data_IF_346985477635
#
_entry.id   IF_346985477635
#
_cell.length_a   1.000
_cell.length_b   1.000
_cell.length_c   1.000
_cell.angle_alpha   90.00
_cell.angle_beta   90.00
_cell.angle_gamma   90.00
#
_symmetry.space_group_name_H-M   'P 1'
#
loop_
_entity.id
_entity.type
_entity.pdbx_description
1 polymer ?
#
# COMPACT_ATOMS: atom_id res chain seq x y z
N UNK A 1 5.71 4.36 -10.31
CA UNK A 1 4.35 3.27 -9.88
C UNK A 1 5.04 1.87 -9.34
N UNK A 2 6.05 1.49 -10.28
CA UNK A 2 6.98 0.20 -10.04
C UNK A 2 8.12 -0.32 -9.02
N UNK A 3 8.64 0.76 -8.39
CA UNK A 3 9.15 0.99 -7.54
C UNK A 3 7.96 0.92 -6.55
N UNK A 4 7.46 1.37 -6.19
CA UNK A 4 6.58 1.41 -4.97
C UNK A 4 5.98 0.10 -5.13
N UNK A 5 5.20 -0.22 -5.93
CA UNK A 5 4.92 -1.69 -6.28
C UNK A 5 5.79 -2.52 -5.33
N UNK A 6 6.76 -2.87 -6.09
CA UNK A 6 7.30 -4.05 -5.57
C UNK A 6 8.40 -3.83 -4.22
N UNK A 7 8.06 -2.88 -3.32
CA UNK A 7 8.79 -2.42 -2.44
C UNK A 7 7.45 -2.90 -1.24
N UNK A 8 6.23 -2.72 -1.84
CA UNK A 8 4.77 -2.90 -0.92
C UNK A 8 4.71 -4.15 -1.48
N UNK A 9 4.68 -4.86 -2.31
CA UNK A 9 4.74 -6.33 -2.18
C UNK A 9 5.77 -7.26 -1.17
N UNK A 10 6.90 -6.45 -1.26
CA UNK A 10 8.02 -6.96 -0.59
C UNK A 10 7.89 -7.15 0.98
N UNK A 11 7.20 -5.59 1.18
CA UNK A 11 6.65 -5.61 3.12
C UNK A 11 5.55 -6.88 3.09
N UNK A 12 3.96 -7.34 2.30
CA UNK A 12 3.37 -7.98 2.64
C UNK A 12 4.25 -9.30 2.55
N UNK A 13 4.66 -9.80 1.91
CA UNK A 13 5.29 -11.02 2.21
C UNK A 13 6.42 -11.47 3.13
N UNK A 14 7.05 -9.94 3.48
CA UNK A 14 7.93 -10.37 4.47
C UNK A 14 7.04 -10.33 6.08
N UNK A 15 5.75 -9.52 5.80
CA UNK A 15 5.10 -10.00 7.33
C UNK A 15 4.31 -11.12 7.18
N UNK A 16 3.93 -11.71 6.17
CA UNK A 16 3.56 -12.98 5.93
C UNK A 16 4.34 -14.19 6.94
N UNK A 17 5.58 -13.82 6.62
CA UNK A 17 6.74 -14.31 7.00
C UNK A 17 6.80 -14.35 8.15
N UNK A 18 6.88 -13.37 8.85
CA UNK A 18 7.37 -12.67 10.22
C UNK A 18 6.27 -13.83 11.18
N UNK A 19 5.19 -13.24 10.45
CA UNK A 19 3.95 -14.08 11.11
C UNK A 19 4.06 -15.97 11.79
N UNK A 20 4.42 -16.50 10.73
CA UNK A 20 4.97 -18.12 10.73
C UNK A 20 6.18 -18.32 11.59
N UNK A 21 7.25 -17.19 11.51
CA UNK A 21 8.03 -17.46 12.92
C UNK A 21 7.97 -16.79 13.91
N UNK A 22 7.01 -15.80 14.30
CA UNK A 22 6.68 -15.24 15.96
C UNK A 22 6.11 -16.61 15.92
N UNK A 23 4.75 -16.99 15.48
CA UNK A 23 4.17 -17.96 16.14
C UNK A 23 4.34 -19.06 16.17
N UNK A 24 5.68 -19.27 15.73
CA UNK A 24 6.86 -20.78 15.85
C UNK A 24 7.16 -20.68 17.45
N UNK A 25 7.92 -19.49 17.70
CA UNK A 25 8.51 -18.86 19.10
C UNK A 25 7.55 -18.60 20.12
N UNK A 26 6.31 -17.74 19.94
CA UNK A 26 5.70 -17.54 21.28
C UNK A 26 4.37 -17.27 20.55
N UNK A 27 3.39 -17.11 21.73
CA UNK A 27 2.21 -16.78 21.59
C UNK A 27 1.95 -15.07 21.95
N UNK A 28 2.91 -14.55 22.54
CA UNK A 28 2.55 -12.94 23.43
C UNK A 28 3.27 -12.09 22.59
N UNK A 29 3.78 -11.98 21.41
CA UNK A 29 4.35 -11.51 20.38
C UNK A 29 3.43 -12.10 18.62
N UNK A 30 3.13 -10.58 17.82
CA UNK A 30 2.02 -11.23 16.90
C UNK A 30 2.00 -9.70 16.15
N UNK A 31 2.33 -10.38 14.51
CA UNK A 31 2.13 -8.80 13.73
C UNK A 31 0.59 -8.70 12.79
N UNK A 32 0.65 -7.76 12.12
CA UNK A 32 -0.21 -7.54 11.42
C UNK A 32 0.53 -6.67 10.19
N UNK A 33 0.01 -6.64 8.69
CA UNK A 33 0.19 -5.90 7.65
C UNK A 33 -1.08 -4.92 6.95
N UNK A 34 -0.84 -4.00 7.29
CA UNK A 34 -1.67 -2.17 6.88
C UNK A 34 -1.57 -2.40 5.70
N UNK A 35 -3.08 -2.65 4.85
CA UNK A 35 -2.86 -2.36 3.43
C UNK A 35 -3.69 -1.24 2.83
N UNK A 36 -3.86 0.31 3.11
CA UNK A 36 -4.36 1.38 2.67
C UNK A 36 -4.19 1.61 0.80
N UNK A 37 -5.65 1.75 0.76
CA UNK A 37 -5.78 2.63 -0.33
C UNK A 37 -5.02 3.78 -0.68
N UNK A 38 -5.90 4.86 -1.21
CA UNK A 38 -5.62 6.62 -0.86
C UNK A 38 -5.61 7.01 0.30
N UNK A 39 -5.18 7.33 0.79
CA UNK A 39 -5.32 8.14 2.46
C UNK A 39 -5.11 9.68 2.40
N UNK A 40 -6.22 10.80 2.57
CA UNK A 40 -5.65 11.98 2.43
C UNK A 40 -4.24 12.39 3.61
N UNK A 41 -2.89 12.40 2.56
CA UNK A 41 -1.94 12.02 3.55
C UNK A 41 -0.87 13.09 2.66
N UNK A 42 0.10 13.49 3.45
CA UNK A 42 1.19 14.07 2.49
C UNK A 42 1.98 13.28 1.85
N UNK A 43 1.63 12.18 1.51
CA UNK A 43 2.27 10.75 0.81
C UNK A 43 3.02 11.34 -0.77
N UNK A 44 2.36 12.38 -1.42
CA UNK A 44 2.25 12.99 -2.43
C UNK A 44 3.52 13.56 -2.58
N UNK A 45 3.58 14.68 -1.50
CA UNK A 45 5.34 15.33 -1.14
C UNK A 45 6.06 14.52 -0.68
N UNK A 46 6.20 13.43 -1.06
CA UNK A 46 7.80 12.80 -0.17
C UNK A 46 8.90 12.89 -0.93
N UNK A 47 9.01 13.50 -1.86
CA UNK A 47 10.12 14.25 -2.08
C UNK A 47 10.92 14.98 -1.26
N UNK A 48 10.43 15.81 -0.52
CA UNK A 48 10.58 15.88 0.72
C UNK A 48 11.37 15.46 1.69
N UNK A 49 11.08 14.51 2.04
CA UNK A 49 11.61 13.75 2.96
C UNK A 49 12.94 12.79 2.17
N UNK A 50 13.22 13.33 1.07
CA UNK A 50 14.61 12.24 0.36
C UNK A 50 15.93 12.86 0.87
N UNK A 51 16.82 12.03 1.03
CA UNK A 51 17.80 12.01 1.79
C UNK A 51 18.72 13.03 0.88
N UNK A 52 19.57 14.27 1.06
CA UNK A 52 20.42 14.81 0.31
C UNK A 52 21.14 13.98 -0.40
N UNK A 53 21.89 13.04 -0.34
CA UNK A 53 22.72 12.38 -1.06
C UNK A 53 21.90 11.09 -2.38
N UNK A 54 20.31 10.85 -1.95
CA UNK A 54 19.75 10.61 -2.94
C UNK A 54 18.90 10.91 -3.73
N UNK A 55 18.76 12.57 -4.04
CA UNK A 55 18.42 13.52 -4.46
C UNK A 55 18.62 13.45 -5.73
N UNK A 56 17.41 14.01 -6.69
CA UNK A 56 17.57 13.68 -8.23
C UNK A 56 18.16 15.37 -8.13
N UNK A 57 19.02 15.61 -9.24
CA UNK A 57 19.38 17.17 -9.84
C UNK A 57 18.89 17.48 -10.95
N UNK A 58 18.26 16.53 -12.06
CA UNK A 58 17.60 16.79 -13.02
C UNK A 58 16.49 17.02 -12.95
N UNK A 59 16.37 18.54 -14.07
CA UNK A 59 14.98 19.13 -14.06
C UNK A 59 13.48 18.05 -13.95
N UNK A 60 12.54 18.03 -13.28
CA UNK A 60 11.07 17.40 -14.29
C UNK A 60 10.93 17.51 -15.23
N UNK A 61 10.37 16.72 -16.32
CA UNK A 61 10.10 16.71 -17.36
C UNK A 61 8.60 16.97 -17.56
N UNK A 62 7.96 17.61 -18.58
CA UNK A 62 6.29 17.85 -18.26
C UNK A 62 5.75 16.38 -17.96
N UNK A 63 6.08 15.00 -18.36
CA UNK A 63 5.28 13.69 -18.15
C UNK A 63 5.54 13.90 -16.56
N UNK A 64 6.63 13.51 -15.87
CA UNK A 64 7.24 13.68 -14.77
C UNK A 64 5.72 14.79 -13.60
N UNK A 65 5.80 15.52 -13.98
CA UNK A 65 4.60 16.78 -13.27
C UNK A 65 3.20 16.68 -13.55
N UNK A 66 2.82 15.86 -14.43
CA UNK A 66 1.34 15.16 -14.71
C UNK A 66 1.26 14.12 -14.05
N UNK A 67 2.38 13.01 -14.08
CA UNK A 67 1.98 12.21 -12.88
C UNK A 67 1.91 12.73 -11.42
N UNK A 68 2.51 13.50 -10.83
CA UNK A 68 2.62 13.95 -9.86
C UNK A 68 1.42 14.51 -9.26
N UNK A 69 0.83 15.74 -10.43
CA UNK A 69 -0.11 16.05 -10.16
C UNK A 69 -0.88 15.22 -10.15
N UNK A 70 -0.97 13.65 -11.05
CA UNK A 70 -2.37 13.04 -11.10
C UNK A 70 -2.39 11.99 -9.75
N UNK A 71 -1.07 11.65 -8.98
CA UNK A 71 -0.58 11.24 -7.74
C UNK A 71 -1.43 11.98 -6.49
N UNK A 72 -1.36 13.19 -6.72
CA UNK A 72 -1.51 14.16 -5.50
C UNK A 72 -3.01 14.20 -5.29
N UNK A 73 -4.02 14.16 -6.58
CA UNK A 73 -5.08 14.40 -7.04
C UNK A 73 -5.55 12.46 -6.20
N UNK A 74 -5.27 11.82 -6.23
CA UNK A 74 -5.51 10.42 -6.19
C UNK A 74 -5.94 10.22 -4.60
N UNK A 75 -4.54 10.91 -3.78
CA UNK A 75 -4.10 10.96 -2.32
C UNK A 75 -5.22 11.71 -1.93
N UNK A 76 -5.35 13.10 -2.35
CA UNK A 76 -6.18 14.18 -1.91
C UNK A 76 -7.79 14.01 -2.07
N UNK A 77 -8.18 12.87 -2.72
CA UNK A 77 -9.50 12.41 -3.08
C UNK A 77 -9.78 10.92 -2.74
N UNK A 78 -8.88 10.68 -1.32
CA UNK A 78 -9.17 9.68 -0.54
C UNK A 78 -10.44 9.88 0.80
N UNK A 79 -11.44 8.56 0.66
CA UNK A 79 -12.17 8.82 0.92
C UNK A 79 -12.91 8.71 2.66
N UNK A 80 -11.34 7.89 3.20
CA UNK A 80 -11.29 7.89 4.36
C UNK A 80 -10.13 8.48 4.86
N UNK A 81 -10.17 9.26 6.70
CA UNK A 81 -9.12 10.25 7.04
C UNK A 81 -8.00 8.74 7.55
N UNK A 82 -6.98 9.82 7.91
CA UNK A 82 -5.96 8.81 8.60
C UNK A 82 -6.01 8.58 10.23
N UNK A 83 -7.02 9.16 10.75
CA UNK A 83 -7.52 8.91 11.49
C UNK A 83 -8.37 7.48 11.82
N UNK A 84 -9.41 7.75 10.76
CA UNK A 84 -10.50 6.15 10.52
C UNK A 84 -9.27 4.59 10.52
N UNK A 85 -8.23 5.49 9.44
CA UNK A 85 -7.54 4.24 9.38
C UNK A 85 -6.67 3.62 10.70
N UNK A 86 -5.79 4.82 11.27
CA UNK A 86 -6.11 4.80 13.09
C UNK A 86 -7.24 3.59 13.99
N UNK A 87 -8.05 4.01 13.44
CA UNK A 87 -8.95 3.18 14.49
C UNK A 87 -9.68 1.69 13.53
N UNK A 88 -9.15 1.64 12.22
CA UNK A 88 -9.15 0.34 11.87
C UNK A 88 -7.85 -0.71 12.65
N UNK A 89 -6.47 0.28 12.70
CA UNK A 89 -5.07 -0.30 13.18
C UNK A 89 -5.82 -1.11 14.69
N UNK A 90 -6.03 -0.39 15.03
CA UNK A 90 -6.34 -0.05 16.74
C UNK A 90 -7.64 -1.60 16.61
N UNK A 91 -8.33 -1.74 16.21
CA UNK A 91 -9.42 -2.37 16.10
C UNK A 91 -8.80 -4.12 15.76
N UNK A 92 -7.75 -4.10 14.69
CA UNK A 92 -7.52 -5.54 14.24
C UNK A 92 -6.16 -5.79 15.14
N UNK A 93 -5.59 -4.94 15.90
CA UNK A 93 -4.57 -5.35 16.90
C UNK A 93 -5.64 -5.64 18.12
N UNK A 94 -6.55 -5.48 18.27
CA UNK A 94 -7.40 -5.93 19.50
C UNK A 94 -7.99 -7.01 19.04
N UNK A 95 -8.49 -7.22 18.11
CA UNK A 95 -8.54 -8.47 17.64
C UNK A 95 -7.91 -9.73 16.63
N UNK A 96 -6.74 -9.19 16.44
CA UNK A 96 -5.31 -10.06 16.61
C UNK A 96 -5.41 -10.08 14.93
N UNK A 97 -6.00 -9.57 14.06
CA UNK A 97 -6.35 -9.52 13.02
C UNK A 97 -5.27 -9.36 12.31
N UNK A 98 -4.81 -10.35 10.87
CA UNK A 98 -3.49 -9.76 10.50
C UNK A 98 -3.34 -9.32 8.93
N UNK A 99 -4.78 -9.37 8.31
CA UNK A 99 -4.77 -7.94 7.17
C UNK A 99 -5.56 -7.14 7.84
N UNK A 100 -4.84 -5.81 7.51
CA UNK A 100 -5.89 -4.72 7.80
C UNK A 100 -6.01 -4.35 6.68
N UNK A 101 -7.23 -4.27 5.93
CA UNK A 101 -7.71 -3.47 4.65
C UNK A 101 -8.71 -2.46 4.80
N UNK A 102 -8.17 -1.01 5.26
CA UNK A 102 -9.40 -0.08 5.50
C UNK A 102 -10.34 0.53 4.24
N UNK A 103 -9.99 0.19 3.38
CA UNK A 103 -10.44 0.24 2.04
C UNK A 103 -11.22 -1.37 1.36
N UNK A 104 -12.19 -1.38 1.75
CA UNK A 104 -13.00 -2.55 1.19
C UNK A 104 -13.13 -3.25 -0.50
N UNK A 105 -13.30 -1.82 -0.80
CA UNK A 105 -14.07 -1.57 -2.38
C UNK A 105 -12.79 -1.98 -2.96
N UNK A 106 -11.49 -2.16 -2.82
CA UNK A 106 -10.17 -2.70 -3.69
C UNK A 106 -10.00 -4.36 -3.83
N UNK A 107 -11.09 -5.02 -2.91
CA UNK A 107 -11.37 -6.61 -2.91
C UNK A 107 -11.57 -7.23 -4.38
N UNK A 108 -12.15 -6.54 -4.96
CA UNK A 108 -12.72 -6.68 -6.70
C UNK A 108 -11.32 -6.78 -7.50
N UNK A 109 -10.25 -5.90 -7.17
CA UNK A 109 -9.08 -6.06 -7.69
C UNK A 109 -8.48 -6.90 -7.39
N UNK A 110 -8.20 -7.15 -6.32
CA UNK A 110 -7.04 -8.19 -5.75
C UNK A 110 -7.54 -9.42 -6.37
N UNK A 111 -8.95 -9.69 -6.32
CA UNK A 111 -9.22 -10.51 -7.12
C UNK A 111 -9.43 -11.13 -8.60
N UNK A 112 -9.32 -9.81 -9.16
CA UNK A 112 -9.00 -10.22 -10.37
C UNK A 112 -7.49 -10.83 -10.80
N UNK A 113 -6.68 -9.59 -10.10
CA UNK A 113 -5.00 -10.21 -9.98
C UNK A 113 -5.24 -11.65 -9.60
N UNK A 114 -5.54 -12.13 -8.49
CA UNK A 114 -5.26 -13.59 -8.16
C UNK A 114 -5.96 -14.51 -9.23
N UNK A 115 -6.80 -14.16 -10.15
CA UNK A 115 -7.58 -15.48 -11.07
C UNK A 115 -6.72 -15.08 -12.20
N UNK A 116 -6.24 -13.79 -12.78
CA UNK A 116 -4.95 -14.02 -13.56
C UNK A 116 -3.74 -15.14 -13.29
N UNK A 117 -3.28 -14.55 -11.99
CA UNK A 117 -2.16 -15.67 -11.53
C UNK A 117 -2.34 -17.04 -11.76
N UNK A 118 -3.81 -17.25 -11.08
CA UNK A 118 -4.02 -18.64 -11.07
C UNK A 118 -4.48 -19.26 -12.56
N UNK A 119 -5.04 -18.16 -13.60
CA UNK A 119 -5.50 -18.78 -14.62
C UNK A 119 -3.77 -18.61 -15.96
N UNK A 120 -3.24 -17.90 -15.76
CA UNK A 120 -2.17 -17.76 -16.50
C UNK A 120 -2.40 -16.61 -17.21
N UNK A 121 -3.35 -15.41 -17.06
CA UNK A 121 -3.70 -15.07 -18.15
C UNK A 121 -2.89 -13.54 -17.91
N UNK A 122 -2.79 -13.01 -19.24
CA UNK A 122 -1.94 -11.47 -18.92
C UNK A 122 -2.74 -10.37 -17.99
N UNK A 123 -1.88 -9.36 -17.39
CA UNK A 123 -2.50 -8.79 -16.23
C UNK A 123 -3.48 -8.00 -16.46
N UNK A 124 -4.72 -8.20 -16.28
CA UNK A 124 -5.95 -7.05 -16.37
C UNK A 124 -5.47 -5.58 -15.64
N UNK A 125 -5.59 -4.43 -16.26
CA UNK A 125 -5.86 -3.20 -16.02
C UNK A 125 -6.97 -2.87 -15.34
N UNK A 126 -6.53 -3.03 -13.54
CA UNK A 126 -8.21 -2.86 -12.67
C UNK A 126 -8.03 -1.24 -11.95
N UNK A 127 -7.80 -0.31 -13.14
CA UNK A 127 -7.52 0.48 -12.43
C UNK A 127 -8.21 1.55 -13.98
N UNK A 128 -8.56 0.99 -14.34
CA UNK A 128 -9.77 1.50 -16.17
C UNK A 128 -11.16 0.97 -16.17
N UNK A 129 -11.64 0.14 -14.44
CA UNK A 129 -13.72 -0.04 -14.24
C UNK A 129 -13.56 1.59 -13.51
#
# INVERSE_FOLDING_TARGET
MGLYCVTKHAVVSLTECLHHDLAARTDKVRCSVLCPAYVPTRIAESERNRPAHLREERPKSEEDLRREAGMRHAVESGKISAEQVADAVFDAVREQRFYILPHQRIKPAIETRMQDILQERLPTNTLTR
#
